data_IF_004593561189
#
_entry.id   IF_004593561189
#
_cell.length_a   1.000
_cell.length_b   1.000
_cell.length_c   1.000
_cell.angle_alpha   90.00
_cell.angle_beta   90.00
_cell.angle_gamma   90.00
#
_symmetry.space_group_name_H-M   'P 1'
#
loop_
_entity.id
_entity.type
_entity.pdbx_description
1 polymer ?
#
# COMPACT_ATOMS: atom_id res chain seq x y z
N UNK A 1 17.14 26.29 -43.63
CA UNK A 1 17.83 26.35 -42.87
C UNK A 1 16.45 27.27 -41.99
N UNK A 2 15.29 27.10 -41.76
CA UNK A 2 14.25 27.64 -41.50
C UNK A 2 13.02 26.83 -40.71
N UNK A 3 13.49 25.50 -41.74
CA UNK A 3 12.29 24.92 -40.92
C UNK A 3 13.38 23.93 -39.54
N UNK A 4 14.83 23.76 -39.69
CA UNK A 4 15.10 23.49 -37.96
C UNK A 4 14.52 24.58 -37.07
N UNK A 5 15.00 25.93 -37.13
CA UNK A 5 14.51 26.64 -36.35
C UNK A 5 12.76 26.82 -35.72
N UNK A 6 12.23 26.25 -36.60
CA UNK A 6 10.82 26.03 -36.04
C UNK A 6 10.70 24.76 -35.36
N UNK A 7 11.24 23.57 -35.63
CA UNK A 7 10.85 22.16 -34.65
C UNK A 7 12.07 22.79 -33.94
N UNK A 8 12.96 23.78 -33.32
CA UNK A 8 13.10 23.95 -32.34
C UNK A 8 12.42 24.82 -31.21
N UNK A 9 11.86 25.54 -32.00
CA UNK A 9 10.84 26.91 -31.49
C UNK A 9 9.46 26.04 -31.02
N UNK A 10 9.11 24.57 -31.23
CA UNK A 10 7.63 23.76 -31.07
C UNK A 10 8.17 23.25 -30.20
N UNK A 11 9.49 22.55 -29.92
CA UNK A 11 9.94 21.85 -29.08
C UNK A 11 10.20 22.93 -27.61
N UNK A 12 10.46 23.78 -27.97
CA UNK A 12 10.90 24.97 -26.66
C UNK A 12 9.14 25.25 -25.99
N UNK A 13 8.20 25.24 -26.97
CA UNK A 13 6.69 26.02 -26.47
C UNK A 13 5.82 24.57 -25.33
N UNK A 14 6.52 23.27 -26.14
CA UNK A 14 5.41 22.17 -25.03
C UNK A 14 6.45 21.82 -24.18
N UNK A 15 8.01 22.44 -23.56
CA UNK A 15 8.40 22.36 -22.44
C UNK A 15 7.79 23.38 -21.60
N UNK A 16 7.26 24.72 -21.93
CA UNK A 16 6.85 25.61 -21.14
C UNK A 16 5.09 25.31 -20.07
N UNK A 17 4.58 23.90 -20.80
CA UNK A 17 3.37 23.84 -20.77
C UNK A 17 3.55 22.82 -19.34
N UNK A 18 4.69 22.07 -19.36
CA UNK A 18 4.76 21.59 -18.31
C UNK A 18 5.38 22.13 -16.55
N UNK A 19 5.56 23.45 -16.66
CA UNK A 19 6.38 23.97 -15.78
C UNK A 19 5.33 25.26 -14.50
N UNK A 20 4.33 24.89 -15.41
CA UNK A 20 2.79 25.80 -14.10
C UNK A 20 2.25 25.45 -12.94
N UNK A 21 2.92 25.23 -11.71
CA UNK A 21 3.37 24.92 -10.80
C UNK A 21 2.44 26.52 -10.35
N UNK A 22 1.60 26.78 -9.84
CA UNK A 22 1.52 27.87 -8.69
C UNK A 22 1.52 28.13 -7.48
N UNK A 23 2.49 28.19 -6.88
CA UNK A 23 2.20 28.31 -4.97
C UNK A 23 0.47 28.34 -4.44
N UNK A 24 -0.35 27.81 -4.27
CA UNK A 24 -1.30 27.45 -3.44
C UNK A 24 -0.90 28.69 -1.95
N UNK A 25 -1.47 29.89 -2.36
CA UNK A 25 -1.33 30.18 -0.97
C UNK A 25 -1.81 29.49 0.39
N UNK A 26 -0.80 29.06 1.19
CA UNK A 26 -0.64 28.18 2.84
C UNK A 26 -2.27 29.33 3.33
N UNK A 27 -2.92 28.15 3.61
CA UNK A 27 -4.51 28.45 4.02
C UNK A 27 -3.99 27.84 5.54
N UNK A 28 -3.56 28.14 6.39
CA UNK A 28 -3.20 28.07 7.49
C UNK A 28 -4.51 26.44 8.05
N UNK A 29 -4.20 25.58 8.84
CA UNK A 29 -4.90 24.67 9.20
C UNK A 29 -5.60 24.80 10.32
N UNK A 30 -7.28 25.20 10.24
CA UNK A 30 -7.88 25.18 11.43
C UNK A 30 -7.82 23.51 12.04
N UNK A 31 -7.98 23.78 13.26
CA UNK A 31 -7.72 22.41 13.94
C UNK A 31 -8.32 21.67 13.67
N UNK A 32 -8.33 20.15 12.56
CA UNK A 32 -9.16 19.26 12.20
C UNK A 32 -9.51 18.21 13.17
N UNK A 33 -11.02 18.19 13.35
CA UNK A 33 -11.70 17.93 14.62
C UNK A 33 -11.45 16.29 13.78
N UNK A 34 -10.81 15.34 14.72
CA UNK A 34 -10.16 14.34 14.69
C UNK A 34 -11.61 13.57 13.11
N UNK A 35 -10.46 13.46 12.37
CA UNK A 35 -11.89 12.46 11.23
C UNK A 35 -11.76 10.87 11.70
N UNK A 36 -13.05 11.11 11.77
CA UNK A 36 -13.43 9.36 12.38
C UNK A 36 -12.96 8.69 11.59
N UNK A 37 -12.91 7.70 11.85
CA UNK A 37 -11.95 6.67 10.98
C UNK A 37 -13.20 6.40 9.54
N UNK A 38 -12.21 6.55 8.42
CA UNK A 38 -12.78 5.59 7.45
C UNK A 38 -12.19 4.37 7.58
N UNK A 39 -13.05 3.48 8.58
CA UNK A 39 -12.93 1.97 8.51
C UNK A 39 -12.58 1.18 7.07
N UNK A 40 -11.60 0.31 7.29
CA UNK A 40 -11.90 -0.45 5.61
C UNK A 40 -13.23 -1.02 5.45
N UNK A 41 -13.60 -0.19 4.14
CA UNK A 41 -14.73 -0.33 3.38
C UNK A 41 -15.09 -1.55 3.89
N UNK A 42 -16.28 -2.27 4.11
CA UNK A 42 -16.67 -3.50 4.55
C UNK A 42 -17.16 -4.17 2.91
N UNK A 43 -15.97 -5.30 3.00
CA UNK A 43 -16.03 -5.99 1.59
C UNK A 43 -16.85 -6.75 1.26
N UNK A 44 -18.43 -6.91 2.10
CA UNK A 44 -19.40 -7.42 1.82
C UNK A 44 -18.84 -8.78 2.89
N UNK A 45 -19.93 -10.00 2.32
CA UNK A 45 -19.78 -11.27 2.50
C UNK A 45 -18.44 -12.14 1.82
N UNK A 46 -17.73 -12.85 3.15
CA UNK A 46 -16.66 -13.59 2.42
C UNK A 46 -17.54 -14.32 1.39
N UNK A 47 -16.88 -14.69 -0.06
CA UNK A 47 -17.49 -15.84 -0.98
C UNK A 47 -16.84 -17.22 -0.27
N UNK A 48 -17.73 -18.03 -0.94
CA UNK A 48 -17.71 -19.37 -0.35
C UNK A 48 -15.71 -19.81 -1.11
N UNK A 49 -15.45 -19.96 -1.92
CA UNK A 49 -14.29 -19.61 -2.66
C UNK A 49 -12.57 -18.90 -2.28
N UNK A 50 -13.74 -18.22 -1.60
CA UNK A 50 -11.96 -17.03 -0.93
C UNK A 50 -11.69 -17.62 0.61
N UNK A 51 -10.61 -16.95 0.95
CA UNK A 51 -10.46 -16.75 2.29
C UNK A 51 -9.80 -15.66 2.84
N UNK A 52 -9.65 -15.20 3.89
CA UNK A 52 -9.58 -13.95 4.38
C UNK A 52 -7.93 -14.01 5.17
N UNK A 53 -7.34 -13.55 5.67
CA UNK A 53 -6.21 -12.83 6.59
C UNK A 53 -6.59 -11.36 6.72
N UNK A 54 -6.63 -11.29 8.42
CA UNK A 54 -7.22 -10.66 9.42
C UNK A 54 -6.59 -10.54 10.56
N UNK A 55 -6.36 -8.71 10.97
CA UNK A 55 -5.66 -8.52 12.13
C UNK A 55 -5.83 -7.04 11.98
N UNK A 56 -4.62 -6.24 12.92
CA UNK A 56 -4.77 -4.79 12.99
C UNK A 56 -3.34 -4.90 13.14
N UNK A 57 -3.28 -3.32 12.26
CA UNK A 57 -1.85 -2.81 12.04
C UNK A 57 -1.19 -1.89 13.53
N UNK A 58 0.01 -2.15 13.43
CA UNK A 58 0.21 -0.95 14.96
C UNK A 58 0.74 0.10 14.30
N UNK A 59 0.91 1.49 14.84
CA UNK A 59 2.27 2.21 14.84
C UNK A 59 2.38 3.01 13.50
N UNK A 60 0.98 2.67 12.56
CA UNK A 60 0.78 3.54 11.31
C UNK A 60 0.31 5.12 11.49
N UNK A 61 1.39 5.63 11.07
CA UNK A 61 0.86 7.07 11.08
C UNK A 61 -0.32 7.69 10.41
N UNK A 62 -0.81 8.75 11.12
CA UNK A 62 -2.16 9.32 10.06
C UNK A 62 -1.67 9.64 8.78
N UNK A 63 -2.38 9.21 7.88
CA UNK A 63 -1.95 9.77 6.11
C UNK A 63 -1.16 9.09 5.55
N UNK A 64 -0.41 7.92 6.20
CA UNK A 64 0.48 7.07 5.25
C UNK A 64 -0.36 6.07 4.55
N UNK A 65 0.26 5.67 3.33
CA UNK A 65 -0.26 4.57 2.38
C UNK A 65 0.37 3.65 2.49
N UNK A 66 -0.63 2.47 3.15
CA UNK A 66 -0.34 1.25 3.75
C UNK A 66 -0.64 0.45 2.61
N UNK A 67 0.38 -0.09 1.93
CA UNK A 67 0.38 -1.39 1.09
C UNK A 67 0.50 -2.91 1.90
N UNK A 68 -0.32 -3.55 1.91
CA UNK A 68 -0.77 -5.19 2.09
C UNK A 68 -0.06 -5.98 1.02
N UNK A 69 0.78 -6.74 0.94
CA UNK A 69 0.69 -8.47 -0.17
C UNK A 69 1.33 -9.07 0.92
N UNK A 70 0.38 -9.90 0.11
CA UNK A 70 0.54 -12.05 0.83
C UNK A 70 1.10 -12.29 -1.02
N UNK A 71 2.58 -12.79 -0.47
CA UNK A 71 3.73 -13.37 -1.27
C UNK A 71 3.97 -14.51 -1.86
N UNK A 72 4.61 -14.92 -2.19
CA UNK A 72 5.12 -16.56 -2.28
C UNK A 72 6.67 -15.84 -2.52
N UNK A 73 7.88 -15.73 -1.72
CA UNK A 73 9.02 -16.04 -1.72
C UNK A 73 9.79 -16.94 -1.84
N UNK A 74 11.06 -17.09 -2.59
CA UNK A 74 11.94 -17.89 -2.96
C UNK A 74 12.89 -18.07 -1.83
N UNK A 75 13.79 -18.66 -1.76
CA UNK A 75 15.13 -18.86 -0.67
C UNK A 75 16.19 -17.75 -0.80
N UNK A 76 16.09 -16.90 -1.67
CA UNK A 76 16.77 -15.80 -1.56
C UNK A 76 16.10 -14.64 -1.10
N UNK A 77 14.87 -14.66 -0.83
CA UNK A 77 13.87 -13.48 -0.14
C UNK A 77 13.28 -12.69 -1.24
N UNK A 78 13.15 -13.23 -2.59
CA UNK A 78 12.74 -12.39 -3.63
C UNK A 78 11.48 -12.93 -4.00
N UNK A 79 9.80 -12.45 -3.84
CA UNK A 79 9.22 -12.66 -4.38
C UNK A 79 8.71 -13.05 -6.08
N UNK A 80 8.37 -13.87 -5.60
CA UNK A 80 8.06 -14.88 -6.89
C UNK A 80 6.84 -14.41 -7.70
N UNK A 81 5.43 -14.47 -6.55
CA UNK A 81 4.27 -14.35 -7.46
C UNK A 81 3.40 -13.72 -5.93
N UNK A 82 2.24 -13.02 -6.58
CA UNK A 82 1.32 -12.38 -5.53
C UNK A 82 0.37 -13.13 -5.51
N UNK A 83 -0.20 -13.01 -4.81
CA UNK A 83 -1.67 -13.85 -3.73
C UNK A 83 -2.75 -13.30 -3.45
N UNK A 84 -2.24 -12.23 -3.03
CA UNK A 84 -3.78 -10.77 -2.89
C UNK A 84 -2.96 -9.25 -2.36
N UNK A 85 -3.50 -8.53 -2.58
CA UNK A 85 -2.81 -7.23 -2.07
C UNK A 85 -4.31 -6.12 -1.30
N UNK A 86 -3.88 -5.51 -0.47
CA UNK A 86 -4.81 -4.44 0.27
C UNK A 86 -3.63 -3.16 0.16
N UNK A 87 -5.12 -2.14 -0.47
CA UNK A 87 -4.31 -0.69 0.19
C UNK A 87 -5.02 -0.12 1.21
N UNK A 88 -4.77 0.61 2.31
CA UNK A 88 -5.17 1.13 3.49
C UNK A 88 -4.65 2.43 3.83
N UNK A 89 -5.42 3.61 4.53
CA UNK A 89 -5.11 4.39 4.83
C UNK A 89 -4.52 4.47 6.55
N UNK A 90 -3.48 4.68 6.79
CA UNK A 90 -3.36 5.16 8.48
C UNK A 90 -4.18 6.25 8.69
N UNK A 91 -4.67 6.09 10.23
CA UNK A 91 -5.31 6.67 10.91
C UNK A 91 -4.70 7.08 11.88
N UNK A 92 -3.69 6.85 12.22
CA UNK A 92 -3.09 7.29 13.51
C UNK A 92 -3.35 6.50 14.47
N UNK A 93 -4.38 5.65 14.48
CA UNK A 93 -4.52 4.59 15.21
C UNK A 93 -4.12 3.02 14.88
N UNK A 94 -4.71 2.35 15.55
CA UNK A 94 -4.68 0.84 15.57
C UNK A 94 -5.80 0.51 14.32
N UNK A 95 -4.85 -0.23 13.25
CA UNK A 95 -5.44 0.06 11.88
C UNK A 95 -6.42 -1.22 11.56
N UNK A 96 -7.24 -1.89 11.37
CA UNK A 96 -7.49 -2.80 11.15
C UNK A 96 -7.31 -3.60 9.56
N UNK A 97 -7.38 -4.47 9.32
CA UNK A 97 -7.36 -5.10 7.89
C UNK A 97 -7.62 -5.92 7.30
N UNK A 98 -8.38 -6.41 6.32
CA UNK A 98 -8.65 -7.78 5.73
C UNK A 98 -8.11 -7.98 4.88
N UNK A 99 -7.25 -9.01 4.25
CA UNK A 99 -7.33 -9.69 2.64
C UNK A 99 -7.96 -10.76 2.41
N UNK A 100 -8.46 -10.62 1.52
CA UNK A 100 -9.11 -12.04 0.83
C UNK A 100 -8.10 -11.98 -0.08
N UNK A 101 -7.79 -13.61 -0.36
CA UNK A 101 -7.25 -14.22 -1.30
C UNK A 101 -8.06 -15.95 -1.74
N UNK A 102 -7.39 -16.28 -3.30
CA UNK A 102 -8.02 -17.72 -3.62
C UNK A 102 -7.03 -18.33 -2.94
N UNK A 103 -7.68 -19.72 -2.16
CA UNK A 103 -7.14 -20.83 -1.36
C UNK A 103 -6.06 -21.66 -2.60
N UNK A 104 -6.95 -21.58 -3.30
CA UNK A 104 -6.41 -22.64 -4.43
C UNK A 104 -5.35 -22.23 -5.29
N UNK A 105 -4.86 -20.61 -5.37
CA UNK A 105 -3.72 -20.28 -5.94
C UNK A 105 -2.53 -20.60 -4.73
N UNK A 106 -2.75 -21.34 -3.54
CA UNK A 106 -1.90 -21.34 -2.30
C UNK A 106 -1.14 -22.33 -2.64
N UNK A 107 0.52 -22.00 -2.89
CA UNK A 107 1.23 -23.45 -3.32
C UNK A 107 1.53 -24.00 -2.08
N UNK A 108 1.13 -25.55 -2.22
CA UNK A 108 1.59 -26.59 -1.05
C UNK A 108 3.44 -26.06 -0.82
N UNK A 109 3.98 -26.08 0.33
CA UNK A 109 5.31 -26.46 0.18
C UNK A 109 6.29 -24.85 0.35
N UNK A 110 5.38 -24.28 -0.43
CA UNK A 110 6.13 -23.31 -0.39
C UNK A 110 6.44 -21.94 0.67
N UNK A 111 7.45 -20.99 0.27
CA UNK A 111 7.07 -19.56 1.37
C UNK A 111 6.28 -18.67 0.69
N UNK A 112 5.18 -18.82 1.56
CA UNK A 112 4.20 -17.86 1.85
C UNK A 112 4.42 -16.93 3.26
N UNK A 113 4.57 -15.16 2.99
CA UNK A 113 4.64 -14.47 3.49
C UNK A 113 3.96 -12.71 2.83
N UNK A 114 2.81 -12.78 4.23
CA UNK A 114 2.42 -11.05 4.44
C UNK A 114 3.67 -10.39 4.89
N UNK A 115 3.57 -9.44 3.80
CA UNK A 115 3.96 -8.32 3.48
C UNK A 115 3.72 -7.00 3.25
N UNK A 116 4.52 -6.01 4.03
CA UNK A 116 3.60 -4.21 3.94
C UNK A 116 4.50 -3.35 3.93
N UNK A 117 4.07 -2.37 3.67
CA UNK A 117 5.01 -1.21 3.51
C UNK A 117 4.23 0.21 3.92
N UNK A 118 4.59 1.08 4.87
CA UNK A 118 3.57 2.10 4.75
C UNK A 118 4.69 3.38 4.42
N UNK A 119 3.86 4.72 3.09
CA UNK A 119 4.41 5.50 2.71
C UNK A 119 3.65 6.56 2.85
N UNK A 120 4.77 7.84 2.60
CA UNK A 120 4.39 9.25 3.24
C UNK A 120 4.87 10.11 1.91
N UNK A 121 3.93 10.73 1.41
CA UNK A 121 4.02 11.61 0.28
C UNK A 121 5.34 10.92 -0.93
N UNK A 122 4.88 9.62 -1.08
CA UNK A 122 5.61 8.82 -1.99
C UNK A 122 6.73 7.71 -1.36
N UNK A 123 7.60 8.72 -0.08
CA UNK A 123 8.72 7.81 0.29
C UNK A 123 8.34 7.08 0.98
N UNK A 124 9.10 5.82 1.25
CA UNK A 124 8.90 4.42 2.32
C UNK A 124 9.43 5.05 3.67
N UNK A 125 8.06 5.06 4.78
CA UNK A 125 8.44 5.53 5.78
C UNK A 125 8.63 4.16 7.12
N UNK A 126 7.75 3.22 6.45
CA UNK A 126 7.84 2.00 7.59
C UNK A 126 7.85 0.43 6.78
N UNK A 127 7.96 -0.44 7.24
CA UNK A 127 7.71 -1.88 6.77
C UNK A 127 7.51 -2.99 7.75
N UNK A 128 6.70 -3.86 7.39
CA UNK A 128 6.42 -4.90 8.28
C UNK A 128 7.45 -5.95 7.89
N UNK A 129 7.51 -6.68 9.20
CA UNK A 129 8.64 -7.70 9.29
C UNK A 129 8.05 -9.05 8.70
N UNK A 130 8.70 -10.03 8.40
CA UNK A 130 8.06 -11.07 7.07
C UNK A 130 7.04 -11.90 8.32
N UNK A 131 6.06 -11.69 7.90
CA UNK A 131 4.96 -12.75 8.37
C UNK A 131 4.83 -14.36 7.90
N UNK A 132 4.87 -15.34 8.48
CA UNK A 132 4.93 -16.35 7.32
C UNK A 132 2.88 -16.95 7.51
N UNK A 133 2.83 -16.96 6.61
CA UNK A 133 1.75 -17.76 6.32
C UNK A 133 1.70 -19.13 5.83
N UNK A 134 1.13 -20.27 6.91
CA UNK A 134 1.52 -21.44 6.79
C UNK A 134 0.68 -22.62 6.07
N UNK A 135 -0.98 -21.22 6.20
CA UNK A 135 -2.11 -22.45 6.01
C UNK A 135 -3.31 -21.67 5.26
N UNK A 136 -3.79 -21.80 4.11
CA UNK A 136 -4.50 -21.34 2.63
C UNK A 136 -5.88 -21.32 3.53
N UNK A 137 -5.69 -20.72 4.81
CA UNK A 137 -7.24 -20.90 5.28
C UNK A 137 -7.76 -19.24 5.83
N UNK A 138 -9.07 -19.18 6.51
CA UNK A 138 -9.11 -17.99 7.01
C UNK A 138 -8.73 -18.14 8.47
N UNK A 139 -7.54 -16.89 8.54
CA UNK A 139 -7.16 -16.86 10.00
C UNK A 139 -6.72 -15.17 10.20
N UNK A 140 -6.84 -15.06 11.85
CA UNK A 140 -6.39 -14.06 12.14
C UNK A 140 -4.76 -14.40 12.14
N UNK A 141 -4.00 -12.66 12.31
CA UNK A 141 -2.71 -12.83 12.28
C UNK A 141 -2.40 -12.06 13.61
N UNK A 142 -3.43 -11.33 14.20
CA UNK A 142 -3.75 -10.40 15.47
C UNK A 142 -2.63 -9.83 15.18
N UNK A 143 -2.22 -8.66 16.55
CA UNK A 143 -1.77 -7.17 16.05
C UNK A 143 0.09 -7.28 15.36
N UNK A 144 -0.24 -6.92 14.37
CA UNK A 144 1.30 -6.64 13.68
C UNK A 144 1.94 -5.21 13.85
N UNK A 145 2.83 -5.23 14.32
CA UNK A 145 3.77 -3.83 14.46
C UNK A 145 5.09 -3.41 12.94
N UNK A 146 4.70 -2.43 12.65
CA UNK A 146 5.27 -1.90 11.39
C UNK A 146 6.60 -1.36 12.17
N UNK A 147 7.84 -1.60 11.17
CA UNK A 147 9.09 -0.91 12.07
C UNK A 147 9.54 0.18 11.07
N UNK A 148 10.14 1.00 11.54
CA UNK A 148 10.79 2.14 10.61
C UNK A 148 11.31 1.63 9.20
N UNK A 149 11.34 2.24 8.10
CA UNK A 149 11.91 1.79 7.07
C UNK A 149 13.40 2.39 7.51
N UNK A 150 14.68 1.31 7.24
CA UNK A 150 16.31 1.22 6.84
C UNK A 150 16.50 2.64 6.35
#
# INVERSE_FOLDING_TARGET
MHLRALVVLCCASLLAACGSDRPKTEAVPAPTAAKVAKNAEPLGPLPAYQRELSGTLLEIPAGADVELALLVIDDRDRPQQLLASSTLTGTGQALPYHLRFNPEAFPAGARVELRGRASSSGQLIMHLPPVRIIQAQTQATGPLRFEKAP
#
